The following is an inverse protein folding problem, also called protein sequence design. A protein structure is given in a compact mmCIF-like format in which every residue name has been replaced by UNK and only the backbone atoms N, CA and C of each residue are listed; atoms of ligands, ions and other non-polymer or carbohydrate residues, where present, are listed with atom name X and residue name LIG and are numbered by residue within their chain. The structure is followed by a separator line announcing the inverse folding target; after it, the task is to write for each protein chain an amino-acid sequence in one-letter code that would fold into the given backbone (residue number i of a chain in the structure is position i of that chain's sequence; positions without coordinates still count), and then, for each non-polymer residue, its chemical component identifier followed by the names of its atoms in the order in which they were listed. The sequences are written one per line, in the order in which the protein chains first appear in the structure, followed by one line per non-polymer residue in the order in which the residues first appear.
data_IF_032582075981
#
_entry.id   IF_032582075981
#
_cell.length_a   1.000
_cell.length_b   1.000
_cell.length_c   1.000
_cell.angle_alpha   90.00
_cell.angle_beta   90.00
_cell.angle_gamma   90.00
#
_symmetry.space_group_name_H-M   'P 1'
#
loop_
_entity.id
_entity.type
_entity.pdbx_description
1 polymer ?
#
# COMPACT_ATOMS: atom_id res chain seq x y z
N UNK A 1 11.89 28.93 -36.07
CA UNK A 1 11.12 29.94 -35.47
C UNK A 1 10.12 29.17 -34.41
N UNK A 2 10.13 30.08 -33.61
CA UNK A 2 9.80 29.51 -32.23
C UNK A 2 8.12 29.06 -32.67
N UNK A 3 7.54 28.13 -32.27
CA UNK A 3 6.33 27.64 -32.00
C UNK A 3 5.62 28.86 -31.54
N UNK A 4 4.51 29.20 -31.88
CA UNK A 4 3.67 30.16 -31.24
C UNK A 4 2.77 29.93 -30.04
N UNK A 5 3.39 30.29 -29.18
CA UNK A 5 2.86 29.91 -27.97
C UNK A 5 1.84 30.77 -27.47
N UNK A 6 0.26 29.69 -26.95
CA UNK A 6 -0.76 30.54 -26.53
C UNK A 6 -0.63 31.49 -25.58
N UNK A 7 -0.68 32.68 -25.89
CA UNK A 7 -0.56 33.93 -25.11
C UNK A 7 -1.50 33.97 -23.28
N UNK A 8 -2.23 33.00 -23.85
CA UNK A 8 -3.14 32.39 -22.20
C UNK A 8 -2.62 31.50 -21.49
N UNK A 9 -1.43 30.45 -21.88
CA UNK A 9 -0.88 29.96 -21.26
C UNK A 9 0.01 30.34 -19.83
N UNK A 10 -0.77 30.77 -18.74
CA UNK A 10 0.24 30.94 -17.73
C UNK A 10 1.04 30.08 -16.77
N UNK A 11 2.01 29.86 -17.38
CA UNK A 11 2.57 28.59 -16.49
C UNK A 11 3.04 28.77 -14.79
N UNK A 12 2.72 27.74 -14.25
CA UNK A 12 2.78 28.28 -12.22
C UNK A 12 4.71 27.91 -12.45
N UNK A 13 5.14 28.63 -11.04
CA UNK A 13 6.46 28.14 -11.33
C UNK A 13 7.57 29.31 -12.01
N UNK A 14 7.54 29.67 -12.58
CA UNK A 14 8.51 30.37 -12.89
C UNK A 14 8.25 32.23 -13.25
N UNK A 15 9.43 32.93 -13.13
CA UNK A 15 9.30 34.29 -13.42
C UNK A 15 8.70 34.94 -14.67
N UNK A 16 9.29 33.72 -15.37
CA UNK A 16 9.04 33.63 -16.87
C UNK A 16 7.73 33.13 -17.27
N UNK A 17 6.63 34.09 -17.34
CA UNK A 17 5.02 33.53 -17.38
C UNK A 17 4.71 32.69 -18.70
N UNK A 18 5.67 32.23 -19.43
CA UNK A 18 5.69 31.94 -20.97
C UNK A 18 6.30 30.81 -21.44
N UNK A 19 6.81 30.54 -20.60
CA UNK A 19 7.99 29.15 -19.78
C UNK A 19 7.05 28.18 -20.65
N UNK A 20 7.75 26.79 -21.08
CA UNK A 20 6.88 25.71 -21.27
C UNK A 20 6.98 24.54 -20.12
N UNK A 21 5.83 23.84 -20.42
CA UNK A 21 5.37 23.09 -19.17
C UNK A 21 6.25 22.16 -19.28
N UNK A 22 6.74 21.42 -18.75
CA UNK A 22 7.34 19.90 -18.32
C UNK A 22 6.14 19.26 -18.07
N UNK A 23 6.02 17.95 -18.81
CA UNK A 23 5.11 16.89 -18.17
C UNK A 23 5.90 15.65 -17.93
N UNK A 24 5.38 15.19 -16.75
CA UNK A 24 5.45 13.97 -16.35
C UNK A 24 4.92 13.07 -16.26
N UNK A 25 4.82 11.88 -16.83
CA UNK A 25 4.24 10.49 -17.43
C UNK A 25 3.66 9.78 -16.25
N UNK A 26 4.84 10.18 -14.90
CA UNK A 26 5.39 8.96 -13.81
C UNK A 26 5.13 10.03 -12.45
N UNK A 27 4.56 8.66 -11.55
CA UNK A 27 4.64 10.08 -10.14
C UNK A 27 5.92 9.84 -9.56
N UNK A 28 6.47 11.61 -10.08
CA UNK A 28 7.87 11.13 -9.25
C UNK A 28 7.91 12.33 -8.57
N UNK A 29 8.31 11.83 -7.07
CA UNK A 29 8.36 13.42 -6.22
C UNK A 29 9.74 14.34 -6.59
N UNK A 30 10.96 14.21 -7.34
CA UNK A 30 11.48 14.87 -7.60
C UNK A 30 11.04 16.15 -8.63
N UNK A 31 9.87 16.05 -9.53
CA UNK A 31 9.59 16.75 -9.97
C UNK A 31 8.47 18.04 -9.64
N UNK A 32 8.64 18.72 -9.53
CA UNK A 32 7.89 19.88 -8.83
C UNK A 32 7.42 20.91 -9.33
N UNK A 33 5.73 21.21 -8.74
CA UNK A 33 5.54 22.53 -10.13
C UNK A 33 6.64 23.56 -9.94
N UNK A 34 7.21 23.95 -9.00
CA UNK A 34 8.34 25.14 -9.08
C UNK A 34 9.09 25.26 -10.07
N UNK A 35 9.64 23.39 -9.98
CA UNK A 35 10.79 23.38 -11.58
C UNK A 35 10.05 23.29 -12.64
N UNK A 36 8.71 23.67 -13.10
CA UNK A 36 7.74 24.01 -14.29
C UNK A 36 7.25 22.41 -14.57
N UNK A 37 7.51 21.27 -13.55
CA UNK A 37 6.51 20.48 -14.15
C UNK A 37 5.00 20.42 -14.00
N UNK A 38 4.19 19.69 -14.49
CA UNK A 38 2.71 19.00 -14.57
C UNK A 38 2.93 17.84 -14.82
N UNK A 39 1.46 16.92 -13.92
CA UNK A 39 1.65 16.18 -14.00
C UNK A 39 0.60 15.30 -14.78
N UNK A 40 0.96 14.36 -16.03
CA UNK A 40 -0.02 14.02 -16.84
C UNK A 40 -1.66 13.57 -16.40
N UNK A 41 -2.17 13.11 -17.12
CA UNK A 41 -3.48 12.12 -16.69
C UNK A 41 -2.39 10.84 -16.43
N UNK A 42 -1.54 10.17 -17.03
CA UNK A 42 -1.40 9.09 -16.72
C UNK A 42 -0.40 9.30 -15.39
N UNK A 43 0.34 10.03 -15.14
CA UNK A 43 1.07 10.22 -14.00
C UNK A 43 0.05 10.34 -12.48
N UNK A 44 -1.67 11.14 -12.54
CA UNK A 44 -2.65 11.33 -12.03
C UNK A 44 -2.89 9.50 -11.87
N UNK A 45 -3.42 9.21 -12.60
CA UNK A 45 -4.19 7.56 -12.26
C UNK A 45 -3.43 7.02 -12.34
N UNK A 46 -1.90 7.24 -12.08
CA UNK A 46 -0.77 6.00 -11.28
C UNK A 46 -0.67 6.19 -9.77
N UNK A 47 -0.77 7.10 -9.52
CA UNK A 47 -0.96 7.50 -7.92
C UNK A 47 -2.28 6.82 -7.30
N UNK A 48 -3.26 6.68 -8.33
CA UNK A 48 -4.83 6.46 -7.60
C UNK A 48 -4.81 4.68 -7.58
N UNK A 49 -3.89 3.92 -8.39
CA UNK A 49 -3.87 2.67 -8.77
C UNK A 49 -3.73 2.20 -7.97
N UNK A 50 -4.38 1.19 -7.55
CA UNK A 50 -4.49 -0.21 -6.64
C UNK A 50 -3.02 -0.70 -6.55
N UNK A 51 -1.58 -0.54 -6.31
CA UNK A 51 -0.91 -1.72 -7.00
C UNK A 51 -0.59 -3.09 -5.36
N UNK A 52 -0.79 -4.56 -6.34
CA UNK A 52 -0.83 -5.66 -5.30
C UNK A 52 0.73 -5.91 -5.10
N UNK A 53 0.67 -5.61 -3.92
CA UNK A 53 2.18 -6.14 -3.26
C UNK A 53 2.58 -7.82 -3.69
N UNK A 54 3.47 -7.99 -4.03
CA UNK A 54 4.28 -9.52 -4.70
C UNK A 54 4.88 -10.32 -3.77
N UNK A 55 5.42 -9.61 -2.94
CA UNK A 55 6.63 -10.47 -1.85
C UNK A 55 6.13 -10.44 -0.76
N UNK A 56 4.89 -11.27 -0.08
CA UNK A 56 4.47 -11.86 1.14
C UNK A 56 5.31 -12.71 1.41
N UNK A 57 6.06 -12.97 2.30
CA UNK A 57 6.51 -14.10 3.25
C UNK A 57 5.92 -15.02 3.90
N UNK A 58 5.42 -16.37 4.10
CA UNK A 58 4.93 -16.72 5.94
C UNK A 58 6.17 -17.39 6.11
N UNK A 59 5.65 -17.58 7.86
CA UNK A 59 6.54 -18.16 8.56
C UNK A 59 6.12 -19.53 8.50
N UNK A 60 7.08 -20.43 9.15
CA UNK A 60 6.65 -21.67 8.80
C UNK A 60 5.45 -22.81 9.78
N UNK A 61 5.09 -23.01 9.04
CA UNK A 61 3.38 -24.13 9.87
C UNK A 61 2.52 -23.23 8.98
N UNK A 62 2.87 -21.64 7.83
CA UNK A 62 1.86 -21.12 7.46
C UNK A 62 2.01 -21.05 5.86
N UNK A 63 0.76 -21.30 5.08
CA UNK A 63 0.80 -21.14 4.02
C UNK A 63 -0.35 -19.67 3.28
N UNK A 64 0.13 -19.17 2.33
CA UNK A 64 -0.75 -18.22 2.11
C UNK A 64 -2.02 -18.42 1.00
N UNK A 65 -3.37 -18.89 0.96
CA UNK A 65 -4.09 -19.39 0.48
C UNK A 65 -4.60 -18.12 -1.02
N UNK A 66 -4.81 -16.85 0.06
CA UNK A 66 -5.07 -15.56 -0.46
C UNK A 66 -3.99 -14.38 -0.31
N UNK A 67 -3.72 -13.99 -1.39
CA UNK A 67 -2.96 -13.00 -1.40
C UNK A 67 -3.62 -11.85 -2.27
N UNK A 68 -4.10 -11.14 -1.07
CA UNK A 68 -4.62 -9.73 -1.74
C UNK A 68 -4.50 -8.52 -0.79
N UNK A 69 -2.72 -7.98 -1.13
CA UNK A 69 -2.43 -7.02 -0.21
C UNK A 69 -2.47 -5.83 -1.22
N UNK A 70 -2.80 -4.67 -1.08
CA UNK A 70 -2.65 -3.72 -1.96
C UNK A 70 -2.43 -2.25 -1.24
N UNK A 71 -1.51 -1.41 -2.09
CA UNK A 71 -1.19 -0.33 -1.65
C UNK A 71 -1.91 0.63 -2.64
N UNK A 72 -2.59 1.71 -2.10
CA UNK A 72 -2.89 2.75 -2.80
C UNK A 72 -2.45 4.09 -2.30
N UNK A 73 -1.88 4.92 -2.92
CA UNK A 73 -0.66 6.19 -2.07
C UNK A 73 0.14 5.23 -1.13
N UNK A 74 -0.42 6.09 0.23
CA UNK A 74 -0.05 5.38 1.57
C UNK A 74 -0.86 4.75 2.47
N UNK A 75 -2.31 3.88 1.93
CA UNK A 75 -2.71 3.33 2.38
C UNK A 75 -2.33 2.01 2.07
N UNK A 76 -2.60 0.89 2.67
CA UNK A 76 -2.54 -0.50 2.49
C UNK A 76 -3.67 -1.10 3.36
N UNK A 77 -4.40 -2.20 1.91
CA UNK A 77 -5.52 -2.90 2.51
C UNK A 77 -5.32 -4.26 2.50
N UNK A 78 -5.10 -4.99 3.72
CA UNK A 78 -4.81 -6.46 3.98
C UNK A 78 -5.87 -7.16 4.05
N UNK A 79 -6.03 -8.26 2.83
CA UNK A 79 -6.98 -9.24 3.10
C UNK A 79 -6.00 -10.57 2.17
N UNK A 80 -5.58 -11.21 3.38
CA UNK A 80 -5.18 -12.97 3.20
C UNK A 80 -5.47 -13.39 4.07
N UNK A 81 -5.67 -14.85 3.00
CA UNK A 81 -6.00 -16.17 3.26
C UNK A 81 -5.01 -16.57 3.77
N UNK A 82 -5.03 -17.87 4.72
CA UNK A 82 -4.20 -18.83 5.61
C UNK A 82 -4.68 -19.91 5.61
N UNK A 83 -3.73 -20.95 5.50
CA UNK A 83 -3.65 -22.36 6.29
C UNK A 83 -2.97 -22.44 7.36
N UNK A 84 -2.82 -22.75 8.60
CA UNK A 84 -1.94 -23.04 9.39
C UNK A 84 -1.98 -24.11 10.18
N UNK A 85 -0.68 -24.83 10.16
CA UNK A 85 -0.80 -26.11 10.76
C UNK A 85 -0.47 -26.17 12.15
N UNK A 86 -0.20 -24.98 13.03
CA UNK A 86 0.76 -25.26 13.93
C UNK A 86 -0.18 -24.18 14.83
N UNK A 87 -0.26 -24.31 16.16
CA UNK A 87 -0.81 -22.68 16.85
C UNK A 87 0.30 -21.77 17.06
N UNK A 88 -0.35 -20.63 16.98
CA UNK A 88 0.58 -19.44 17.18
C UNK A 88 0.02 -18.67 18.12
N UNK A 89 0.77 -17.68 19.26
CA UNK A 89 0.40 -17.11 19.96
C UNK A 89 0.94 -15.97 20.04
N UNK A 90 -0.05 -14.87 19.26
CA UNK A 90 1.31 -13.53 19.28
C UNK A 90 2.54 -13.28 18.67
N UNK A 91 3.08 -14.35 18.26
CA UNK A 91 4.07 -14.29 17.31
C UNK A 91 4.02 -13.75 15.28
N UNK A 92 5.20 -13.55 14.75
CA UNK A 92 4.85 -13.21 13.61
C UNK A 92 4.55 -14.04 12.95
N UNK A 93 4.17 -13.77 11.80
CA UNK A 93 3.12 -15.18 10.98
C UNK A 93 3.13 -14.97 9.61
N UNK A 94 3.11 -13.29 8.72
CA UNK A 94 3.06 -12.86 7.59
C UNK A 94 4.29 -11.64 8.07
N UNK A 95 5.13 -11.49 6.60
CA UNK A 95 6.21 -10.49 7.38
C UNK A 95 6.40 -10.53 5.66
N UNK A 96 6.93 -9.12 5.66
CA UNK A 96 7.60 -8.25 4.12
C UNK A 96 5.76 -7.27 3.62
N UNK A 97 5.11 -6.99 4.59
CA UNK A 97 4.27 -6.42 4.41
C UNK A 97 4.51 -4.88 4.79
N UNK A 98 3.91 -3.38 4.44
CA UNK A 98 4.69 -2.19 4.08
C UNK A 98 4.64 -1.68 5.97
N UNK A 99 5.38 -0.90 6.25
CA UNK A 99 5.42 -0.79 7.77
C UNK A 99 4.52 -0.06 8.00
N UNK A 100 3.41 -0.01 8.48
CA UNK A 100 2.63 0.82 9.41
C UNK A 100 3.57 2.44 10.01
N UNK A 101 2.33 3.57 9.52
CA UNK A 101 3.06 4.88 10.49
C UNK A 101 2.83 4.45 11.87
N UNK A 102 1.44 3.88 12.28
CA UNK A 102 1.43 3.76 14.14
C UNK A 102 2.08 2.46 14.40
N UNK A 103 2.56 2.36 15.56
CA UNK A 103 3.68 1.53 15.71
C UNK A 103 3.00 0.23 15.62
N UNK A 104 1.42 0.85 16.45
CA UNK A 104 0.87 -0.92 15.90
C UNK A 104 -0.74 -0.52 15.68
N UNK A 105 -0.71 -1.62 14.10
CA UNK A 105 -2.12 -1.45 13.63
C UNK A 105 -3.25 -3.02 13.81
N UNK A 106 -4.45 -2.26 14.07
CA UNK A 106 -5.33 -3.99 14.56
C UNK A 106 -5.19 -5.13 13.06
N UNK A 107 -4.81 -5.86 13.53
CA UNK A 107 -5.39 -7.10 12.24
C UNK A 107 -6.52 -7.82 12.71
N UNK A 108 -7.35 -7.98 11.96
CA UNK A 108 -8.52 -8.71 12.55
C UNK A 108 -8.70 -10.54 11.74
N UNK A 109 -8.55 -11.16 12.58
CA UNK A 109 -8.82 -12.58 12.27
C UNK A 109 -9.91 -13.34 12.29
N UNK A 110 -10.37 -13.71 11.14
CA UNK A 110 -12.01 -14.83 10.85
C UNK A 110 -11.73 -15.82 10.04
N UNK A 111 -12.68 -16.91 10.48
CA UNK A 111 -12.68 -17.68 10.17
C UNK A 111 -13.26 -17.69 8.57
N UNK A 112 -13.05 -18.50 7.52
CA UNK A 112 -13.40 -18.69 6.24
C UNK A 112 -14.83 -18.11 6.34
N UNK A 113 -15.76 -18.48 7.42
CA UNK A 113 -17.27 -18.26 7.37
C UNK A 113 -17.59 -17.26 7.98
N UNK A 114 -16.57 -16.29 8.33
CA UNK A 114 -16.90 -15.48 8.56
C UNK A 114 -16.67 -14.86 10.00
N UNK A 115 -16.56 -15.82 10.83
CA UNK A 115 -16.67 -16.05 12.41
C UNK A 115 -15.58 -15.16 12.98
N UNK A 116 -15.49 -13.85 13.84
CA UNK A 116 -14.44 -13.58 14.67
C UNK A 116 -13.79 -14.70 15.43
N UNK A 117 -12.45 -14.88 15.34
CA UNK A 117 -11.30 -15.37 15.66
C UNK A 117 -10.50 -14.68 16.89
N UNK A 118 -10.35 -13.37 16.40
CA UNK A 118 -10.04 -12.28 17.65
C UNK A 118 -9.01 -11.59 16.53
N UNK A 119 -7.91 -10.61 17.86
CA UNK A 119 -7.30 -9.68 16.94
C UNK A 119 -5.58 -9.88 17.40
N UNK A 120 -5.23 -9.55 16.11
CA UNK A 120 -3.78 -9.36 15.49
C UNK A 120 -2.77 -8.14 15.27
N UNK A 121 -2.21 -8.15 15.48
CA UNK A 121 -1.40 -6.95 14.69
C UNK A 121 -0.72 -6.56 13.61
N UNK A 122 -0.43 -5.49 13.36
CA UNK A 122 0.12 -5.21 12.33
C UNK A 122 1.46 -4.61 12.72
N UNK A 123 2.64 -4.59 13.05
CA UNK A 123 3.94 -4.16 13.62
C UNK A 123 5.29 -4.69 12.80
N UNK A 124 5.90 -3.28 12.56
CA UNK A 124 7.65 -3.88 12.18
C UNK A 124 7.55 -4.25 10.41
N UNK A 125 6.51 -4.37 9.92
CA UNK A 125 6.72 -4.94 8.74
C UNK A 125 5.83 -6.59 8.58
N UNK A 126 5.12 -6.52 9.82
CA UNK A 126 4.91 -8.24 10.10
C UNK A 126 3.28 -7.95 10.92
N UNK A 127 2.62 -9.16 10.27
CA UNK A 127 1.45 -9.53 10.97
C UNK A 127 1.66 -10.59 11.50
N UNK A 128 1.27 -10.11 13.10
CA UNK A 128 0.78 -11.00 14.56
C UNK A 128 0.01 -11.73 14.23
N UNK A 129 0.28 -12.87 14.76
CA UNK A 129 -1.36 -13.51 15.50
C UNK A 129 -1.47 -13.16 16.23
N UNK A 130 -3.26 -13.38 16.59
CA UNK A 130 -4.06 -13.42 17.98
C UNK A 130 -3.29 -14.41 19.45
N UNK A 131 -3.65 -14.13 20.07
CA UNK A 131 -3.29 -15.40 21.01
C UNK A 131 -4.09 -16.68 20.97
N UNK A 132 -3.42 -17.66 21.17
CA UNK A 132 -4.05 -18.84 21.05
C UNK A 132 -4.71 -18.90 19.64
N UNK A 133 -4.35 -18.55 18.55
CA UNK A 133 -4.68 -19.09 17.28
C UNK A 133 -4.27 -20.16 17.48
N UNK A 134 -5.48 -21.14 16.74
CA UNK A 134 -5.19 -22.64 16.68
C UNK A 134 -5.35 -23.14 14.95
N UNK A 135 -4.11 -23.99 15.03
CA UNK A 135 -4.15 -24.57 13.61
C UNK A 135 -5.41 -24.48 12.81
N UNK A 136 -5.85 -24.51 11.51
CA UNK A 136 -6.90 -23.86 10.46
C UNK A 136 -6.70 -23.06 9.95
N UNK A 137 -8.18 -22.37 9.15
CA UNK A 137 -8.02 -21.67 7.92
C UNK A 137 -8.64 -20.55 8.45
N UNK A 138 -7.64 -19.26 8.29
CA UNK A 138 -8.25 -17.81 8.41
C UNK A 138 -7.67 -16.77 7.44
N UNK A 139 -9.01 -15.54 7.59
CA UNK A 139 -8.41 -14.46 7.32
C UNK A 139 -8.33 -13.75 7.95
N UNK A 140 -7.43 -12.41 7.18
CA UNK A 140 -6.49 -11.54 7.85
C UNK A 140 -6.74 -10.35 7.17
N UNK A 141 -7.48 -9.41 8.01
CA UNK A 141 -8.34 -8.16 7.43
C UNK A 141 -7.27 -6.83 8.20
N UNK A 142 -6.82 -5.92 7.31
CA UNK A 142 -6.57 -5.04 8.12
C UNK A 142 -6.24 -3.60 6.92
N UNK A 143 -6.21 -2.53 7.64
CA UNK A 143 -6.17 -1.40 6.93
C UNK A 143 -5.37 -0.17 7.25
N UNK A 144 -4.57 0.65 6.81
CA UNK A 144 -3.60 1.13 7.71
C UNK A 144 -2.83 2.35 6.59
N UNK A 145 -2.15 2.99 6.93
CA UNK A 145 -0.85 4.22 6.41
C UNK A 145 0.46 3.79 6.64
N UNK A 146 0.61 3.65 5.49
CA UNK A 146 2.51 3.15 5.22
C UNK A 146 3.06 4.68 5.13
N UNK A 147 4.58 4.76 5.61
CA UNK A 147 4.96 6.10 4.91
C UNK A 147 5.15 6.16 3.86
#
# INVERSE_FOLDING_TARGET
MSATRNPYYQLPGGADLLGDVRVSDTADASKTAADGWAASPAAVAETQTHHKLKNLSAVSNVSIDIDSVYTTRKNVDVYIGITTTAAFNGTPIITAVPLPVATYTLATFTSFSGELKGYGWVNGGSVRAPTNLHAGTWFIIANYTTY
#
